data_IF_343279196393
#
_entry.id   IF_343279196393
#
_cell.length_a   1.000
_cell.length_b   1.000
_cell.length_c   1.000
_cell.angle_alpha   90.00
_cell.angle_beta   90.00
_cell.angle_gamma   90.00
#
_symmetry.space_group_name_H-M   'P 1'
#
loop_
_entity.id
_entity.type
_entity.pdbx_description
1 polymer ?
#
# COMPACT_ATOMS: atom_id res chain seq x y z
N UNK A 1 -16.67 -11.56 -5.21
CA UNK A 1 -15.11 -11.81 -4.62
C UNK A 1 -14.12 -11.75 -5.63
N UNK A 2 -12.57 -11.36 -5.57
CA UNK A 2 -12.04 -12.10 -6.73
C UNK A 2 -11.09 -13.61 -6.37
N UNK A 3 -11.50 -14.00 -6.95
CA UNK A 3 -10.87 -15.03 -7.09
C UNK A 3 -8.98 -15.17 -6.76
N UNK A 4 -8.53 -15.17 -5.70
CA UNK A 4 -7.26 -14.81 -5.53
C UNK A 4 -6.23 -16.57 -5.92
N UNK A 5 -6.58 -17.07 -7.44
CA UNK A 5 -6.81 -18.07 -7.63
C UNK A 5 -5.30 -18.71 -8.77
N UNK A 6 -4.90 -17.28 -8.81
CA UNK A 6 -3.26 -17.26 -9.89
C UNK A 6 -2.21 -16.60 -9.30
N UNK A 7 -1.39 -16.66 -9.45
CA UNK A 7 0.16 -16.59 -9.46
C UNK A 7 0.34 -16.70 -7.80
N UNK A 8 0.86 -15.93 -6.68
CA UNK A 8 1.91 -15.80 -5.59
C UNK A 8 0.26 -16.38 -4.57
N UNK A 9 -1.03 -15.33 -4.99
CA UNK A 9 -1.87 -15.41 -4.26
C UNK A 9 -2.61 -16.60 -3.92
N UNK A 10 -2.14 -18.06 -5.18
CA UNK A 10 -2.81 -19.31 -4.53
C UNK A 10 -2.24 -19.93 -3.31
N UNK A 11 -1.60 -19.31 -2.65
CA UNK A 11 -0.45 -19.48 -1.96
C UNK A 11 -1.02 -19.77 -0.28
N UNK A 12 -2.04 -18.45 -0.13
CA UNK A 12 -2.99 -17.86 0.52
C UNK A 12 -3.70 -18.50 0.90
N UNK A 13 -4.73 -19.21 -0.36
CA UNK A 13 -6.06 -19.56 -0.24
C UNK A 13 -5.68 -20.78 0.30
N UNK A 14 -7.32 -21.09 1.77
CA UNK A 14 -7.58 -21.85 2.57
C UNK A 14 -7.51 -23.44 1.94
N UNK A 15 -8.45 -23.12 0.99
CA UNK A 15 -8.75 -24.37 -0.27
C UNK A 15 -7.79 -24.91 -0.89
N UNK A 16 -6.67 -24.19 -0.89
CA UNK A 16 -5.51 -24.44 -2.08
C UNK A 16 -4.57 -25.83 -1.82
N UNK A 17 -3.86 -25.66 -2.50
CA UNK A 17 -2.48 -26.68 -2.43
C UNK A 17 -1.65 -26.27 -1.17
N UNK A 18 -1.98 -25.50 -0.94
CA UNK A 18 -1.06 -24.75 0.25
C UNK A 18 -1.80 -24.36 1.40
N UNK A 19 -2.94 -25.26 1.70
CA UNK A 19 -3.90 -24.39 2.83
C UNK A 19 -3.05 -25.46 4.14
N UNK A 20 -3.32 -24.43 5.07
CA UNK A 20 -2.93 -24.62 6.29
C UNK A 20 -3.90 -25.77 7.33
N UNK A 21 -3.62 -26.70 7.49
CA UNK A 21 -4.84 -27.45 8.02
C UNK A 21 -4.20 -27.67 9.90
N UNK A 22 -4.75 -28.32 10.57
CA UNK A 22 -4.79 -28.41 12.13
C UNK A 22 -3.11 -29.42 12.06
N UNK A 23 -2.84 -30.35 11.10
CA UNK A 23 -1.44 -31.00 11.30
C UNK A 23 -0.56 -30.31 9.94
N UNK A 24 0.33 -30.09 9.61
CA UNK A 24 0.82 -29.86 8.20
C UNK A 24 0.80 -31.27 7.32
N UNK A 25 0.95 -30.96 6.15
CA UNK A 25 1.18 -31.67 5.39
C UNK A 25 1.73 -33.54 5.47
N UNK A 26 0.33 -34.32 5.91
CA UNK A 26 0.91 -35.34 6.15
C UNK A 26 2.34 -36.25 5.27
N UNK A 27 3.35 -36.49 5.43
CA UNK A 27 4.59 -37.18 4.41
C UNK A 27 4.31 -38.50 4.17
N UNK A 28 2.92 -38.66 4.25
CA UNK A 28 2.53 -40.52 3.59
C UNK A 28 2.09 -40.63 2.48
N UNK A 29 2.62 -40.22 1.13
CA UNK A 29 1.98 -39.94 -0.27
C UNK A 29 1.05 -41.26 -0.15
N UNK A 30 0.90 -41.83 0.52
CA UNK A 30 -0.22 -43.17 0.15
C UNK A 30 -1.43 -42.83 1.17
N UNK A 31 -1.50 -42.06 2.24
CA UNK A 31 -2.58 -42.21 3.26
C UNK A 31 -3.69 -41.88 2.48
N UNK A 32 -5.10 -42.41 2.99
CA UNK A 32 -6.32 -41.88 2.54
C UNK A 32 -6.08 -40.38 2.57
N UNK A 33 -5.55 -39.61 3.37
CA UNK A 33 -5.81 -38.28 3.77
C UNK A 33 -5.34 -37.62 2.55
N UNK A 34 -3.90 -38.22 1.90
CA UNK A 34 -2.92 -38.12 1.01
C UNK A 34 -3.69 -37.82 -0.34
N UNK A 35 -4.51 -38.51 -0.70
CA UNK A 35 -5.34 -39.63 -1.83
C UNK A 35 -6.41 -38.54 -1.85
N UNK A 36 -7.08 -38.21 -1.29
CA UNK A 36 -8.62 -37.23 -0.76
C UNK A 36 -7.54 -35.53 -1.40
N UNK A 37 -6.66 -35.05 -1.06
CA UNK A 37 -6.16 -33.68 -1.23
C UNK A 37 -5.46 -33.82 -2.43
N UNK A 38 -5.05 -35.38 -3.22
CA UNK A 38 -4.46 -35.16 -4.45
C UNK A 38 -5.63 -34.98 -5.48
N UNK A 39 -6.58 -35.55 -5.28
CA UNK A 39 -8.13 -35.78 -5.77
C UNK A 39 -8.71 -34.15 -5.73
N UNK A 40 -8.59 -33.89 -4.88
CA UNK A 40 -8.92 -31.99 -4.81
C UNK A 40 -8.18 -31.23 -5.55
N UNK A 41 -7.13 -31.38 -5.63
CA UNK A 41 -6.19 -30.28 -6.38
C UNK A 41 -6.56 -30.72 -7.70
N UNK A 42 -6.35 -32.06 -8.39
CA UNK A 42 -7.03 -32.16 -9.67
C UNK A 42 -8.08 -31.65 -9.87
N UNK A 43 -9.34 -31.79 -9.43
CA UNK A 43 -10.22 -31.10 -9.55
C UNK A 43 -10.57 -29.33 -9.31
N UNK A 44 -9.95 -29.33 -8.84
CA UNK A 44 -9.41 -27.30 -8.98
C UNK A 44 -8.46 -27.02 -9.82
N UNK A 45 -8.60 -27.88 -10.83
CA UNK A 45 -6.82 -27.83 -11.75
C UNK A 45 -5.61 -26.82 -10.95
N UNK A 46 -5.02 -27.83 -9.73
CA UNK A 46 -4.12 -26.73 -9.49
C UNK A 46 -2.57 -27.66 -9.11
N UNK A 47 -2.91 -29.11 -9.99
CA UNK A 47 -2.01 -29.91 -9.95
C UNK A 47 -0.78 -29.30 -10.03
N UNK A 48 -0.36 -29.05 -11.45
CA UNK A 48 0.55 -28.21 -12.35
C UNK A 48 1.39 -27.21 -11.00
N UNK A 49 0.19 -26.28 -10.79
CA UNK A 49 0.61 -24.88 -10.00
C UNK A 49 1.69 -25.46 -8.96
N UNK A 50 0.48 -26.64 -8.36
CA UNK A 50 1.69 -27.05 -6.53
C UNK A 50 2.66 -27.74 -7.25
N UNK A 51 3.00 -28.70 -8.35
CA UNK A 51 4.15 -29.32 -8.50
C UNK A 51 5.50 -28.20 -8.55
N UNK A 52 4.85 -27.30 -9.30
CA UNK A 52 6.39 -26.00 -9.87
C UNK A 52 6.39 -25.36 -8.51
N UNK A 53 5.49 -25.23 -7.91
CA UNK A 53 5.92 -24.69 -6.00
C UNK A 53 6.29 -25.42 -5.12
N UNK A 54 6.13 -26.66 -5.22
CA UNK A 54 6.39 -27.38 -4.69
C UNK A 54 8.05 -27.79 -5.10
N UNK A 55 8.62 -27.73 -6.15
CA UNK A 55 9.70 -28.15 -6.90
C UNK A 55 10.68 -26.47 -6.49
N UNK A 56 10.13 -25.45 -6.91
CA UNK A 56 10.50 -24.49 -5.88
C UNK A 56 11.24 -24.23 -4.59
N UNK A 57 10.22 -24.83 -3.43
CA UNK A 57 10.44 -24.80 -2.79
C UNK A 57 11.78 -25.80 -2.22
N UNK A 58 11.42 -26.79 -3.04
CA UNK A 58 12.72 -27.94 -2.57
C UNK A 58 14.37 -27.62 -2.87
N UNK A 59 14.11 -26.67 -3.80
CA UNK A 59 15.53 -26.20 -4.76
C UNK A 59 15.90 -25.15 -3.85
N UNK A 60 14.84 -23.89 -3.42
CA UNK A 60 15.30 -23.07 -2.37
C UNK A 60 15.96 -23.84 -1.00
N UNK A 61 15.38 -24.85 -0.64
CA UNK A 61 15.50 -25.58 0.68
C UNK A 61 16.67 -26.46 0.47
N UNK A 62 17.33 -26.48 -0.92
CA UNK A 62 18.27 -27.71 -1.47
C UNK A 62 17.70 -29.16 -1.09
N UNK A 63 17.06 -29.86 -0.72
CA UNK A 63 16.07 -30.70 -0.94
C UNK A 63 15.44 -31.63 -1.78
N UNK A 64 15.32 -32.89 -1.80
CA UNK A 64 14.95 -33.88 -2.66
C UNK A 64 13.40 -34.27 -2.17
N UNK A 65 13.07 -34.37 -0.99
CA UNK A 65 11.76 -34.69 -0.55
C UNK A 65 11.25 -34.02 0.52
N UNK A 66 10.28 -34.07 1.12
CA UNK A 66 9.58 -33.71 2.18
C UNK A 66 10.18 -34.56 3.81
N UNK A 67 11.30 -35.63 3.56
CA UNK A 67 11.52 -35.98 4.57
C UNK A 67 12.59 -35.59 4.85
N UNK A 68 13.70 -34.87 3.60
CA UNK A 68 14.66 -34.27 3.86
C UNK A 68 14.15 -32.82 4.65
N UNK A 69 12.94 -32.66 4.83
CA UNK A 69 12.79 -31.34 5.58
C UNK A 69 13.23 -31.26 7.11
N UNK A 70 12.17 -32.71 6.90
CA UNK A 70 12.44 -32.81 8.77
C UNK A 70 13.90 -33.25 8.95
N UNK A 71 14.70 -33.26 8.22
CA UNK A 71 16.08 -33.21 8.80
C UNK A 71 16.35 -32.06 9.15
N UNK A 72 16.37 -31.30 8.34
CA UNK A 72 16.65 -29.65 8.57
C UNK A 72 15.87 -28.88 9.70
N UNK A 73 14.41 -29.50 9.97
CA UNK A 73 13.71 -28.99 10.98
C UNK A 73 14.88 -29.13 12.26
N UNK A 74 15.65 -30.24 12.43
CA UNK A 74 15.93 -31.12 13.31
C UNK A 74 17.75 -30.92 13.46
N UNK A 75 17.89 -29.93 12.53
CA UNK A 75 19.82 -29.88 12.12
C UNK A 75 20.14 -28.22 11.64
N UNK A 76 20.60 -28.05 13.31
CA UNK A 76 21.30 -26.60 13.26
C UNK A 76 21.60 -25.67 11.84
N UNK A 77 23.16 -26.44 11.50
CA UNK A 77 24.38 -26.52 11.05
C UNK A 77 23.85 -26.63 9.37
N UNK A 78 23.14 -27.42 9.15
CA UNK A 78 22.33 -27.77 8.21
C UNK A 78 21.32 -26.84 7.69
N UNK A 79 20.57 -26.33 8.50
CA UNK A 79 19.85 -24.98 8.25
C UNK A 79 20.71 -23.61 7.80
N UNK A 80 21.63 -23.76 8.60
CA UNK A 80 22.52 -22.24 8.43
C UNK A 80 23.67 -22.27 7.23
N UNK A 81 23.70 -23.47 6.17
CA UNK A 81 23.95 -23.71 5.11
C UNK A 81 23.11 -23.43 4.08
N UNK A 82 21.92 -24.04 4.12
CA UNK A 82 20.23 -23.79 3.47
C UNK A 82 20.66 -22.11 3.60
N UNK A 83 20.30 -21.48 4.37
CA UNK A 83 19.91 -20.42 4.78
C UNK A 83 20.88 -19.12 3.82
N UNK A 84 22.37 -19.44 4.05
CA UNK A 84 23.03 -18.67 3.24
C UNK A 84 23.15 -18.86 1.86
N UNK A 85 23.22 -20.28 1.19
CA UNK A 85 22.66 -20.58 -0.58
C UNK A 85 21.54 -19.73 -0.60
N UNK A 86 20.09 -19.75 0.46
CA UNK A 86 19.02 -19.11 0.00
C UNK A 86 18.88 -17.30 -0.30
N UNK A 87 19.97 -16.81 0.76
CA UNK A 87 19.87 -15.57 0.18
C UNK A 87 20.62 -15.59 -1.18
N UNK A 88 21.53 -16.07 -1.26
CA UNK A 88 22.83 -16.34 -3.17
C UNK A 88 21.91 -16.41 -3.96
N UNK A 89 20.52 -17.22 -3.93
CA UNK A 89 19.48 -17.10 -4.87
C UNK A 89 18.39 -15.67 -4.94
N UNK A 90 18.47 -16.18 -3.47
CA UNK A 90 17.35 -14.47 -4.20
C UNK A 90 17.92 -13.49 -4.40
N UNK A 91 19.39 -12.80 -3.82
CA UNK A 91 19.99 -11.79 -4.23
C UNK A 91 19.85 -12.15 -5.99
N UNK A 92 20.06 -12.91 -6.36
CA UNK A 92 19.96 -13.39 -7.94
C UNK A 92 18.77 -13.08 -8.50
N UNK A 93 17.82 -13.39 -7.49
CA UNK A 93 16.31 -13.80 -8.78
C UNK A 93 15.67 -12.37 -8.34
N UNK A 94 16.16 -11.12 -7.23
CA UNK A 94 15.84 -9.63 -7.34
C UNK A 94 16.68 -8.73 -7.61
N UNK A 95 17.78 -9.55 -8.26
CA UNK A 95 19.33 -8.46 -8.72
C UNK A 95 19.73 -7.52 -7.49
N UNK A 96 19.83 -8.03 -6.65
CA UNK A 96 20.43 -7.38 -5.27
C UNK A 96 22.27 -7.42 -5.46
N UNK A 97 22.76 -6.44 -5.95
CA UNK A 97 24.11 -6.20 -5.54
C UNK A 97 24.64 -5.92 -4.89
N UNK A 98 25.75 -6.90 -3.89
CA UNK A 98 26.23 -6.32 -3.35
C UNK A 98 26.75 -7.86 -2.59
N UNK A 99 27.40 -7.47 -1.44
CA UNK A 99 28.01 -9.06 -0.73
C UNK A 99 26.77 -9.38 0.35
N UNK A 100 26.99 -10.43 0.99
CA UNK A 100 25.89 -11.03 1.82
C UNK A 100 25.16 -10.55 2.45
N UNK A 101 26.16 -9.81 3.20
CA UNK A 101 25.13 -8.66 4.13
C UNK A 101 24.14 -7.57 3.97
N UNK A 102 24.83 -6.94 2.37
CA UNK A 102 23.75 -6.39 2.05
C UNK A 102 22.68 -7.05 1.40
N UNK A 103 22.67 -8.54 0.86
CA UNK A 103 21.75 -9.18 0.63
C UNK A 103 20.51 -9.30 1.63
N UNK A 104 21.29 -9.64 2.80
CA UNK A 104 20.69 -10.15 3.89
C UNK A 104 19.84 -8.71 4.90
N UNK A 105 20.73 -8.52 4.66
CA UNK A 105 19.88 -6.10 4.94
C UNK A 105 18.88 -6.14 4.08
N UNK A 106 18.46 -6.33 2.82
CA UNK A 106 17.21 -6.11 1.97
C UNK A 106 16.56 -6.97 1.63
N UNK A 107 16.59 -8.21 2.17
CA UNK A 107 16.02 -9.56 2.29
C UNK A 107 14.90 -9.02 3.80
N UNK A 108 15.70 -8.52 5.04
CA UNK A 108 15.39 -8.20 6.13
C UNK A 108 14.33 -6.74 5.86
N UNK A 109 14.23 -6.23 5.10
CA UNK A 109 13.84 -5.04 5.12
C UNK A 109 12.31 -5.32 3.98
N UNK A 110 12.44 -6.30 3.19
CA UNK A 110 11.06 -7.13 2.67
C UNK A 110 10.43 -7.71 4.13
N UNK A 111 11.11 -8.45 4.83
CA UNK A 111 10.00 -8.47 6.15
C UNK A 111 9.43 -7.41 6.99
N UNK A 112 10.05 -6.43 6.87
CA UNK A 112 9.64 -4.78 7.35
C UNK A 112 8.30 -4.58 6.87
N UNK A 113 8.60 -4.36 5.58
CA UNK A 113 7.59 -4.48 4.93
C UNK A 113 6.86 -5.29 4.99
N UNK A 114 6.32 -6.53 4.89
CA UNK A 114 5.13 -7.30 4.79
C UNK A 114 4.88 -7.41 6.54
N UNK A 115 5.50 -6.90 7.46
CA UNK A 115 5.05 -6.60 8.68
C UNK A 115 4.54 -4.91 9.32
N UNK A 116 4.74 -4.02 8.39
CA UNK A 116 4.06 -2.82 7.73
C UNK A 116 3.00 -3.21 7.10
N UNK A 117 2.44 -3.92 6.57
CA UNK A 117 0.84 -3.81 5.92
C UNK A 117 0.49 -4.45 7.09
N UNK A 118 0.87 -5.59 7.48
CA UNK A 118 0.12 -6.13 8.76
C UNK A 118 -0.64 -5.26 9.93
N UNK A 119 0.39 -4.56 10.10
CA UNK A 119 0.20 -3.45 11.22
C UNK A 119 -0.69 -2.33 10.47
N UNK A 120 -0.24 -1.53 9.55
CA UNK A 120 -1.30 -0.80 8.77
C UNK A 120 -2.49 -0.94 9.06
N UNK A 121 -2.96 -2.31 8.43
CA UNK A 121 -4.32 -3.10 8.69
C UNK A 121 -4.75 -2.82 9.79
N UNK A 122 -4.06 -3.88 10.85
CA UNK A 122 -4.36 -3.79 12.02
C UNK A 122 -4.72 -2.52 12.54
N UNK A 123 -3.76 -1.74 12.84
CA UNK A 123 -3.78 -0.12 13.39
C UNK A 123 -4.82 0.92 12.45
N UNK A 124 -4.91 0.81 11.13
CA UNK A 124 -6.13 1.39 10.76
C UNK A 124 -7.31 0.73 10.23
N UNK A 125 -7.45 0.11 9.55
CA UNK A 125 -8.56 -0.47 9.04
C UNK A 125 -9.03 -1.58 10.04
N UNK A 126 -8.56 -2.44 10.57
CA UNK A 126 -9.23 -3.13 11.70
C UNK A 126 -9.10 -2.73 13.05
N UNK A 127 -8.85 -1.58 13.18
CA UNK A 127 -8.32 -1.24 14.95
C UNK A 127 -8.85 -1.77 16.03
N UNK A 128 -10.42 -1.66 16.37
CA UNK A 128 -11.36 -2.50 16.66
C UNK A 128 -11.36 -3.81 17.18
N UNK A 129 -11.10 -4.86 16.30
CA UNK A 129 -10.40 -6.36 16.31
C UNK A 129 -8.91 -6.69 15.92
N UNK A 130 -8.12 -5.25 16.79
CA UNK A 130 -6.67 -5.86 16.61
C UNK A 130 -6.15 -6.44 17.21
N UNK A 131 -6.67 -6.89 18.57
CA UNK A 131 -6.18 -8.37 19.49
C UNK A 131 -6.73 -9.92 18.77
N UNK A 132 -7.75 -9.59 18.09
CA UNK A 132 -7.87 -10.65 17.35
C UNK A 132 -6.96 -11.19 16.35
N UNK A 133 -6.42 -10.31 15.72
CA UNK A 133 -5.91 -10.32 14.50
C UNK A 133 -3.68 -10.06 15.14
N UNK A 134 -3.91 -10.00 15.74
CA UNK A 134 -2.27 -10.21 16.36
C UNK A 134 -1.59 -11.22 15.64
N UNK A 135 -0.32 -10.63 15.38
CA UNK A 135 0.92 -12.15 15.55
C UNK A 135 1.18 -12.43 16.41
N UNK A 136 1.55 -13.89 15.62
CA UNK A 136 2.22 -14.86 17.02
C UNK A 136 3.73 -14.94 17.33
N UNK A 137 4.37 -14.33 18.41
CA UNK A 137 5.14 -13.65 18.58
C UNK A 137 6.35 -14.70 18.13
N UNK A 138 6.92 -15.75 18.14
CA UNK A 138 7.33 -16.70 17.25
C UNK A 138 7.45 -15.87 16.10
N UNK A 139 6.45 -15.38 14.86
CA UNK A 139 6.59 -15.10 13.58
C UNK A 139 6.54 -13.58 13.28
N UNK A 140 6.35 -12.79 14.43
CA UNK A 140 7.05 -11.40 14.90
C UNK A 140 8.36 -11.03 14.67
N UNK A 141 8.97 -12.07 14.95
CA UNK A 141 10.98 -12.10 15.43
C UNK A 141 11.44 -12.51 13.56
N UNK A 142 11.08 -13.26 13.55
CA UNK A 142 11.10 -14.15 12.37
C UNK A 142 11.76 -12.89 11.31
N UNK A 143 12.89 -12.87 10.49
CA UNK A 143 12.93 -12.46 9.50
C UNK A 143 13.85 -13.31 8.55
N UNK A 144 14.25 -14.37 8.95
CA UNK A 144 15.03 -15.12 7.82
C UNK A 144 13.46 -16.28 6.94
N UNK A 145 13.33 -16.14 5.48
CA UNK A 145 12.57 -16.76 4.37
C UNK A 145 12.53 -18.28 4.84
N UNK A 146 14.14 -18.70 4.97
CA UNK A 146 14.02 -20.08 5.29
C UNK A 146 13.37 -20.58 6.70
N UNK A 147 13.59 -19.97 7.64
CA UNK A 147 12.82 -20.36 8.92
C UNK A 147 11.36 -19.96 8.86
N UNK A 148 10.87 -18.71 8.15
CA UNK A 148 8.87 -19.12 7.84
C UNK A 148 8.80 -20.16 6.92
N UNK A 149 9.46 -20.64 5.86
CA UNK A 149 9.14 -21.94 5.17
C UNK A 149 9.36 -23.12 6.06
N UNK A 150 10.18 -23.05 6.81
CA UNK A 150 10.26 -24.45 7.76
C UNK A 150 9.32 -24.26 8.24
N UNK A 151 8.92 -23.59 9.22
CA UNK A 151 7.25 -23.92 9.80
C UNK A 151 6.43 -24.35 9.31
N UNK A 152 6.29 -24.29 7.79
CA UNK A 152 5.14 -24.26 7.59
C UNK A 152 4.71 -26.00 7.44
N UNK A 153 5.99 -26.63 7.97
CA UNK A 153 6.18 -28.16 7.90
C UNK A 153 6.54 -28.76 8.82
N UNK A 154 6.49 -27.92 9.95
CA UNK A 154 6.94 -27.95 11.57
C UNK A 154 5.91 -28.23 12.12
N UNK A 155 5.16 -29.57 12.77
CA UNK A 155 3.67 -29.95 13.68
C UNK A 155 4.26 -29.20 15.06
N UNK A 156 5.28 -28.80 15.05
CA UNK A 156 5.50 -28.01 16.62
C UNK A 156 4.56 -26.20 16.61
N UNK A 157 3.98 -26.13 15.63
CA UNK A 157 3.53 -24.73 15.20
C UNK A 157 2.49 -25.36 15.34
N UNK A 158 1.52 -24.35 15.69
CA UNK A 158 -0.13 -24.21 15.62
C UNK A 158 -0.58 -23.38 14.12
N UNK A 159 -1.73 -24.06 13.74
CA UNK A 159 -2.55 -23.47 12.56
C UNK A 159 -2.14 -22.28 12.38
N UNK A 160 -2.33 -21.09 12.82
CA UNK A 160 -2.55 -20.08 12.74
C UNK A 160 -0.66 -19.30 12.58
N UNK A 161 0.15 -20.00 13.55
CA UNK A 161 1.34 -19.52 13.16
C UNK A 161 2.00 -19.56 11.77
N UNK A 162 1.63 -21.21 11.26
CA UNK A 162 1.98 -21.39 9.89
C UNK A 162 1.36 -21.13 8.68
N UNK A 163 0.44 -20.40 8.87
CA UNK A 163 -0.31 -19.17 7.80
C UNK A 163 0.20 -17.83 8.11
N UNK A 164 0.29 -17.77 9.38
CA UNK A 164 1.33 -16.26 9.56
C UNK A 164 2.73 -16.14 8.42
N UNK A 165 3.70 -17.15 9.00
CA UNK A 165 4.31 -17.42 7.91
C UNK A 165 4.60 -17.41 6.53
N UNK A 166 3.34 -18.43 5.91
CA UNK A 166 3.00 -18.75 4.77
C UNK A 166 2.54 -16.93 4.48
N UNK A 167 1.70 -16.21 4.86
CA UNK A 167 1.28 -14.57 4.51
C UNK A 167 2.63 -14.49 4.41
N UNK A 168 3.55 -13.93 5.49
CA UNK A 168 4.92 -13.17 5.83
C UNK A 168 5.82 -13.38 4.52
N UNK A 169 5.85 -14.83 4.17
CA UNK A 169 6.34 -14.62 2.85
C UNK A 169 6.09 -14.46 1.78
N UNK A 170 4.32 -14.04 1.36
CA UNK A 170 4.03 -13.76 0.06
C UNK A 170 4.08 -12.11 0.58
N UNK A 171 3.82 -11.38 1.31
CA UNK A 171 3.97 -10.35 1.19
C UNK A 171 5.77 -9.82 0.94
N UNK A 172 6.85 -10.46 1.45
CA UNK A 172 8.05 -10.43 1.39
C UNK A 172 8.53 -10.15 -0.47
N UNK A 173 8.02 -11.08 -1.01
CA UNK A 173 7.68 -11.31 -2.31
C UNK A 173 7.29 -10.20 -3.02
N UNK A 174 6.40 -10.06 -2.81
CA UNK A 174 5.69 -8.79 -3.55
C UNK A 174 6.33 -7.17 -3.13
N UNK A 175 7.24 -7.51 -1.86
CA UNK A 175 7.97 -6.29 -1.32
C UNK A 175 9.04 -6.70 -2.01
N UNK A 176 10.09 -7.56 -2.46
CA UNK A 176 11.04 -7.55 -3.29
C UNK A 176 10.66 -7.22 -4.60
N UNK A 177 9.27 -7.93 -5.00
CA UNK A 177 9.48 -7.17 -6.74
C UNK A 177 9.04 -5.81 -6.64
N UNK A 178 8.31 -5.13 -5.78
CA UNK A 178 8.48 -3.36 -5.69
C UNK A 178 10.27 -3.01 -5.39
N UNK A 179 10.80 -3.12 -4.84
CA UNK A 179 12.19 -2.98 -5.08
C UNK A 179 12.69 -3.19 -5.68
N UNK A 180 12.85 -4.15 -6.10
CA UNK A 180 13.25 -4.67 -7.65
C UNK A 180 12.71 -3.40 -8.83
N UNK A 181 11.65 -3.15 -9.05
CA UNK A 181 11.26 -2.41 -9.96
C UNK A 181 11.71 -1.24 -9.41
N UNK A 182 11.87 -0.85 -8.58
CA UNK A 182 12.15 0.99 -8.08
C UNK A 182 13.40 0.90 -8.33
N UNK A 183 14.60 -0.17 -8.38
CA UNK A 183 16.02 -0.11 -8.85
C UNK A 183 15.99 0.10 -9.99
N UNK A 184 15.35 -0.73 -10.84
CA UNK A 184 15.06 -0.49 -12.62
C UNK A 184 14.79 0.57 -12.72
N UNK A 185 14.11 1.44 -12.33
CA UNK A 185 13.17 1.95 -12.89
C UNK A 185 13.60 3.69 -12.12
N UNK A 186 14.65 3.36 -11.22
CA UNK A 186 15.39 4.62 -10.85
C UNK A 186 14.54 5.76 -10.21
N UNK A 187 13.68 5.15 -9.13
CA UNK A 187 12.68 5.86 -8.79
C UNK A 187 13.36 7.13 -7.95
N UNK A 188 13.96 6.65 -7.06
CA UNK A 188 14.70 7.48 -6.21
C UNK A 188 15.61 9.23 -6.49
N UNK A 189 16.31 8.90 -7.71
CA UNK A 189 16.39 9.85 -8.74
C UNK A 189 15.59 10.55 -9.31
N UNK A 190 14.41 10.22 -9.82
CA UNK A 190 13.53 10.81 -9.94
C UNK A 190 12.63 11.45 -9.12
N UNK A 191 12.58 11.13 -7.94
CA UNK A 191 12.24 12.34 -6.77
C UNK A 191 12.38 12.81 -6.82
N UNK A 192 13.86 12.99 -6.45
CA UNK A 192 14.79 14.36 -6.12
C UNK A 192 14.87 15.17 -7.19
N UNK A 193 14.98 14.83 -8.54
CA UNK A 193 15.01 15.95 -9.69
C UNK A 193 13.56 16.44 -9.88
N UNK A 194 12.60 15.55 -9.41
CA UNK A 194 11.38 15.64 -9.42
C UNK A 194 11.22 17.41 -7.83
N UNK A 195 11.56 17.38 -6.79
CA UNK A 195 11.81 17.93 -5.67
C UNK A 195 12.67 18.99 -6.18
N UNK A 196 13.76 18.91 -6.80
CA UNK A 196 14.40 20.43 -7.80
C UNK A 196 13.73 21.02 -8.53
N UNK A 197 13.33 20.51 -9.26
CA UNK A 197 12.10 21.17 -10.25
C UNK A 197 11.13 21.90 -9.90
N UNK A 198 10.44 21.10 -8.63
CA UNK A 198 9.69 22.11 -7.90
C UNK A 198 9.76 23.30 -7.47
N UNK A 199 11.48 23.17 -6.45
CA UNK A 199 12.29 24.24 -5.84
C UNK A 199 12.95 25.01 -6.91
N UNK A 200 13.31 25.03 -8.36
CA UNK A 200 14.03 26.03 -8.46
C UNK A 200 12.91 26.39 -10.00
N UNK A 201 11.86 25.98 -10.30
CA UNK A 201 11.28 26.75 -10.96
C UNK A 201 9.97 26.98 -10.46
N UNK A 202 9.03 26.12 -9.96
CA UNK A 202 7.63 26.49 -9.53
C UNK A 202 7.21 27.07 -7.97
N UNK A 203 8.15 26.75 -7.32
CA UNK A 203 8.12 27.51 -5.75
C UNK A 203 8.37 29.05 -5.60
N UNK A 204 8.60 29.99 -5.19
CA UNK A 204 8.99 31.35 -5.09
C UNK A 204 9.89 30.91 -3.63
N UNK A 205 10.99 31.71 -4.26
CA UNK A 205 11.97 31.28 -3.29
C UNK A 205 12.06 31.56 -2.19
N UNK A 206 10.87 32.22 -1.15
CA UNK A 206 10.62 32.06 -0.16
C UNK A 206 9.75 30.75 0.85
N UNK A 207 9.63 29.42 0.04
CA UNK A 207 8.79 29.06 0.17
C UNK A 207 9.01 27.40 -0.45
N UNK A 208 10.20 27.82 -0.66
CA UNK A 208 11.04 26.39 -1.22
C UNK A 208 10.99 24.83 -0.70
N UNK A 209 11.29 23.77 -0.68
CA UNK A 209 11.19 22.76 0.30
C UNK A 209 12.34 22.98 0.99
N UNK A 210 11.51 22.67 2.60
CA UNK A 210 12.70 23.33 3.75
C UNK A 210 12.31 24.59 4.45
N UNK A 211 11.51 25.16 3.90
CA UNK A 211 11.33 26.66 4.74
C UNK A 211 9.30 26.49 4.70
N UNK A 212 8.70 25.45 5.49
CA UNK A 212 7.36 25.29 5.61
C UNK A 212 6.79 26.73 6.42
N UNK A 213 5.66 27.29 5.68
CA UNK A 213 4.97 27.96 6.55
C UNK A 213 3.49 26.81 6.88
N UNK A 214 3.29 26.73 8.34
CA UNK A 214 2.30 25.65 8.32
C UNK A 214 1.26 27.12 8.98
N UNK A 215 -0.29 26.92 8.30
CA UNK A 215 -1.51 27.36 8.78
C UNK A 215 -2.22 26.29 8.40
N UNK A 216 -3.52 26.37 9.40
CA UNK A 216 -4.96 25.65 9.21
C UNK A 216 -5.77 25.88 8.90
N UNK A 217 -6.93 24.94 8.23
CA UNK A 217 -7.97 24.94 7.58
C UNK A 217 -9.04 24.95 8.70
N UNK A 218 -9.15 25.79 8.94
CA UNK A 218 -10.43 25.80 9.92
C UNK A 218 -12.25 25.38 9.71
N UNK A 219 -12.34 24.84 9.63
CA UNK A 219 -13.90 24.38 8.47
C UNK A 219 -15.21 23.70 9.33
N UNK A 220 -16.06 24.69 8.57
CA UNK A 220 -17.78 23.55 9.25
C UNK A 220 -18.34 22.84 8.68
N UNK A 221 -19.18 21.89 9.06
CA UNK A 221 -19.87 20.50 8.47
C UNK A 221 -21.06 20.67 8.85
N UNK A 222 -22.12 20.21 8.11
CA UNK A 222 -23.49 19.63 7.95
C UNK A 222 -23.48 18.81 8.61
N UNK A 223 -24.42 18.64 9.68
CA UNK A 223 -24.95 17.36 10.60
C UNK A 223 -25.37 16.14 9.64
N UNK A 224 -25.78 15.73 8.77
CA UNK A 224 -26.55 14.80 7.85
C UNK A 224 -25.35 14.37 6.78
N UNK A 225 -24.30 14.81 6.66
CA UNK A 225 -23.35 13.80 5.84
C UNK A 225 -21.66 14.42 6.06
N UNK A 226 -21.63 15.39 7.16
CA UNK A 226 -19.98 16.12 7.38
C UNK A 226 -19.81 16.57 6.20
N UNK A 227 -20.45 17.05 5.45
CA UNK A 227 -20.14 17.83 3.95
C UNK A 227 -19.67 19.46 4.65
N UNK A 228 -18.44 19.96 3.94
CA UNK A 228 -17.72 21.16 4.51
C UNK A 228 -18.89 21.90 3.72
N UNK A 229 -19.15 23.49 4.72
CA UNK A 229 -19.95 24.28 4.74
C UNK A 229 -19.03 25.70 4.13
N UNK A 230 -18.57 25.65 4.85
CA UNK A 230 -17.28 26.51 5.07
C UNK A 230 -15.64 26.61 5.36
N UNK A 231 -15.05 26.99 4.76
CA UNK A 231 -13.66 27.15 5.16
C UNK A 231 -13.11 28.38 5.37
N UNK A 232 -12.16 28.39 6.47
CA UNK A 232 -11.39 29.52 6.96
C UNK A 232 -9.89 29.27 6.68
N UNK A 233 -9.05 30.40 6.25
CA UNK A 233 -7.52 30.09 6.38
C UNK A 233 -7.07 30.45 8.20
N UNK A 234 -6.84 30.04 8.74
CA UNK A 234 -6.08 30.53 10.07
C UNK A 234 -4.10 30.72 10.15
N UNK A 235 -3.54 31.54 10.68
CA UNK A 235 -2.25 31.96 10.56
C UNK A 235 -1.78 30.89 11.98
N UNK A 236 -0.47 30.32 11.84
CA UNK A 236 -0.11 29.81 13.17
C UNK A 236 0.34 30.77 14.36
N UNK A 237 0.12 31.75 14.70
CA UNK A 237 -0.26 32.72 14.98
C UNK A 237 -1.36 33.28 16.17
N UNK A 238 -2.31 33.27 15.22
CA UNK A 238 -3.88 33.03 15.51
C UNK A 238 -4.18 31.81 16.18
N UNK A 239 -3.67 30.57 16.34
CA UNK A 239 -3.97 29.44 16.15
C UNK A 239 -4.74 28.95 17.85
N UNK A 240 -3.81 30.13 18.85
CA UNK A 240 -4.36 29.88 20.55
C UNK A 240 -5.61 30.33 20.85
N UNK A 241 -6.16 31.41 19.92
CA UNK A 241 -7.36 31.88 19.74
C UNK A 241 -8.49 31.08 19.67
N UNK A 242 -8.24 30.43 18.72
CA UNK A 242 -9.67 29.45 17.98
C UNK A 242 -9.59 28.23 18.75
N UNK A 243 -11.22 28.71 19.31
CA UNK A 243 -12.47 27.65 20.11
C UNK A 243 -13.04 26.76 19.18
N UNK A 244 -12.34 25.25 19.07
CA UNK A 244 -13.38 24.29 18.47
C UNK A 244 -15.11 24.62 18.76
N UNK A 245 -15.52 24.80 17.68
CA UNK A 245 -17.21 24.55 17.88
C UNK A 245 -17.39 23.12 17.33
N UNK A 246 -18.94 22.45 18.11
CA UNK A 246 -19.56 21.69 17.24
C UNK A 246 -19.41 21.67 16.08
N UNK A 247 -19.12 20.13 14.81
CA UNK A 247 -19.39 20.57 13.90
C UNK A 247 -18.03 21.21 12.96
N UNK A 248 -17.34 20.93 13.81
CA UNK A 248 -15.93 22.38 13.03
C UNK A 248 -14.45 21.28 13.10
N UNK A 249 -14.00 21.32 12.11
CA UNK A 249 -12.50 20.89 12.34
C UNK A 249 -11.31 21.76 11.84
N UNK A 250 -10.03 21.29 12.62
CA UNK A 250 -9.01 22.22 12.02
C UNK A 250 -7.64 21.25 11.59
N UNK A 251 -7.40 21.39 10.30
CA UNK A 251 -7.01 20.99 9.24
C UNK A 251 -5.59 21.39 9.30
N UNK A 252 -4.42 20.92 9.68
CA UNK A 252 -3.10 21.61 9.32
C UNK A 252 -2.57 21.31 7.80
N UNK A 253 -2.56 22.30 7.26
CA UNK A 253 -1.48 22.59 5.89
C UNK A 253 -0.26 23.37 5.62
N UNK A 254 0.49 22.32 5.10
CA UNK A 254 1.85 22.95 4.43
C UNK A 254 2.01 24.66 3.02
N UNK A 255 1.56 25.42 3.57
CA UNK A 255 1.57 26.36 2.89
C UNK A 255 3.09 26.89 1.80
N UNK A 256 2.93 27.02 0.80
CA UNK A 256 3.67 27.00 -0.15
C UNK A 256 3.44 28.93 -1.45
N UNK A 257 3.96 29.16 -1.82
CA UNK A 257 3.58 30.16 -2.94
C UNK A 257 4.30 30.15 -4.59
N UNK A 258 3.65 30.34 -4.89
CA UNK A 258 4.34 30.42 -6.51
C UNK A 258 3.82 31.92 -7.16
N UNK A 259 4.86 32.44 -8.30
CA UNK A 259 4.40 33.85 -8.54
C UNK A 259 3.42 33.74 -10.17
N UNK A 260 2.64 34.21 -9.94
CA UNK A 260 1.97 35.07 -11.12
C UNK A 260 1.47 36.28 -11.27
N UNK A 261 1.82 36.75 -12.82
CA UNK A 261 1.84 38.42 -13.27
C UNK A 261 2.15 39.20 -12.22
N UNK A 262 3.53 39.08 -11.18
CA UNK A 262 4.21 40.03 -10.18
C UNK A 262 3.43 39.57 -8.65
N UNK A 263 2.25 39.10 -9.11
CA UNK A 263 1.51 38.72 -7.31
C UNK A 263 2.08 36.61 -7.50
N UNK A 264 1.91 36.75 -5.66
CA UNK A 264 2.18 35.63 -4.59
C UNK A 264 0.90 35.00 -5.03
N UNK A 265 0.39 33.78 -5.60
CA UNK A 265 -0.29 32.83 -4.84
C UNK A 265 -0.02 31.75 -4.00
N UNK A 266 -1.10 31.69 -3.01
CA UNK A 266 -0.59 30.70 -1.68
C UNK A 266 -1.40 29.41 -2.39
N UNK A 267 -0.63 28.59 -1.97
CA UNK A 267 -0.81 26.93 -2.44
C UNK A 267 -0.91 26.18 -0.98
N UNK A 268 -1.69 25.15 -0.92
CA UNK A 268 -1.19 24.36 0.62
C UNK A 268 -0.62 22.99 -0.40
N UNK A 269 0.38 22.09 -0.02
CA UNK A 269 0.92 21.15 -0.86
C UNK A 269 1.19 19.75 0.11
N UNK A 270 1.18 18.84 -0.50
CA UNK A 270 1.87 17.27 -0.13
C UNK A 270 2.37 16.69 -1.36
N UNK A 271 3.64 16.56 -1.04
CA UNK A 271 4.40 15.45 -2.06
C UNK A 271 5.11 14.32 -1.36
N UNK A 272 4.17 13.19 -1.79
CA UNK A 272 4.96 12.29 -1.59
C UNK A 272 5.72 11.29 -2.67
N UNK A 273 6.34 9.91 -1.50
CA UNK A 273 6.58 9.43 -2.80
C UNK A 273 5.99 7.95 -1.76
N UNK A 274 4.79 7.13 -3.30
CA UNK A 274 4.08 6.21 -2.19
C UNK A 274 4.99 4.85 -1.34
N UNK A 275 4.51 5.03 -0.13
CA UNK A 275 5.67 3.67 1.10
C UNK A 275 5.49 2.83 0.18
N UNK A 276 6.57 1.66 0.15
CA UNK A 276 6.15 0.10 0.24
C UNK A 276 4.93 -0.60 0.29
N UNK A 277 4.62 -0.52 1.51
CA UNK A 277 3.73 -1.04 1.94
C UNK A 277 1.95 -0.85 1.18
N UNK A 278 1.90 0.72 1.03
CA UNK A 278 0.75 1.18 0.31
C UNK A 278 1.27 0.31 -1.37
N UNK A 279 2.08 0.21 -1.69
CA UNK A 279 2.42 -0.54 -3.21
C UNK A 279 1.99 -1.74 -3.06
N UNK A 280 2.75 -2.60 -2.03
CA UNK A 280 2.05 -4.03 -2.05
C UNK A 280 0.28 -4.00 -1.29
N UNK A 281 -0.32 -3.24 -0.70
CA UNK A 281 -1.83 -3.11 -0.55
C UNK A 281 -2.41 -2.89 -2.00
N UNK A 282 -1.59 -2.29 -2.96
CA UNK A 282 -2.29 -2.17 -3.61
C UNK A 282 -2.19 -3.28 -5.08
N UNK A 283 -1.05 -3.75 -5.19
CA UNK A 283 -1.04 -5.23 -5.56
C UNK A 283 -1.57 -6.22 -5.23
N UNK A 284 -2.35 -6.80 -4.11
CA UNK A 284 -3.11 -7.11 -3.31
C UNK A 284 -4.12 -6.99 -4.02
N UNK A 285 -4.30 -5.50 -3.89
CA UNK A 285 -6.46 -5.25 -3.86
C UNK A 285 -6.39 -5.26 -5.69
N UNK A 286 -5.10 -4.88 -6.42
CA UNK A 286 -5.38 -5.65 -8.00
C UNK A 286 -5.91 -7.02 -8.28
N UNK A 287 -5.15 -7.87 -7.11
CA UNK A 287 -4.88 -9.70 -7.71
C UNK A 287 -3.86 -9.93 -8.89
N UNK A 288 -2.91 -8.59 -8.46
CA UNK A 288 -1.61 -8.41 -9.19
C UNK A 288 -0.09 -8.84 -8.86
N UNK A 289 1.15 -9.38 -8.90
CA UNK A 289 1.86 -9.46 -8.35
C UNK A 289 3.35 -8.64 -9.57
N UNK A 290 2.88 -8.06 -10.18
CA UNK A 290 4.01 -7.49 -11.61
C UNK A 290 3.37 -5.92 -10.81
N UNK A 291 4.34 -4.89 -10.42
CA UNK A 291 4.18 -3.58 -9.68
C UNK A 291 4.56 -2.96 -11.10
N UNK A 292 5.19 -2.79 -12.06
CA UNK A 292 4.93 -2.37 -14.03
C UNK A 292 3.57 -2.09 -13.92
N UNK A 293 2.81 -3.46 -13.86
CA UNK A 293 1.34 -3.12 -14.29
C UNK A 293 0.41 -2.42 -13.29
N UNK A 294 0.58 -2.51 -11.91
CA UNK A 294 -0.58 -2.14 -11.03
C UNK A 294 -0.24 -0.70 -10.39
N UNK A 295 1.12 -0.48 -10.62
CA UNK A 295 1.95 0.82 -9.43
C UNK A 295 2.14 1.33 -10.48
N UNK A 296 1.23 2.55 -10.74
CA UNK A 296 1.98 3.36 -11.69
C UNK A 296 1.70 5.08 -11.52
N UNK A 297 1.50 5.01 -10.14
CA UNK A 297 1.34 6.45 -9.66
C UNK A 297 2.60 6.47 -8.25
N UNK A 298 3.73 6.55 -8.45
CA UNK A 298 4.65 6.49 -7.31
C UNK A 298 4.80 7.73 -7.01
N UNK A 299 5.27 8.59 -7.60
CA UNK A 299 5.50 9.92 -7.20
C UNK A 299 3.32 10.74 -7.32
N UNK A 300 3.94 11.65 -6.70
CA UNK A 300 2.72 12.43 -6.48
C UNK A 300 2.94 14.00 -5.90
N UNK A 301 1.86 14.24 -6.10
CA UNK A 301 1.45 15.98 -5.28
C UNK A 301 0.10 16.17 -5.48
N UNK A 302 -0.12 16.50 -4.05
CA UNK A 302 -1.71 16.92 -4.07
C UNK A 302 -1.57 18.59 -3.71
N UNK A 303 -2.59 19.74 -4.68
CA UNK A 303 -2.12 20.51 -3.99
C UNK A 303 -3.76 21.25 -4.12
N UNK A 304 -3.69 21.89 -3.34
CA UNK A 304 -5.37 22.20 -2.53
C UNK A 304 -4.92 24.13 -2.34
N UNK A 305 -6.07 24.85 -3.72
CA UNK A 305 -6.08 26.21 -3.67
C UNK A 305 -7.82 26.61 -3.37
N UNK A 306 -7.22 27.74 -3.72
CA UNK A 306 -8.92 28.70 -3.03
C UNK A 306 -10.25 28.54 -3.70
N UNK A 307 -9.83 28.86 -5.13
CA UNK A 307 -11.25 28.47 -5.90
C UNK A 307 -10.65 27.24 -7.45
N UNK A 308 -11.51 27.34 -8.04
CA UNK A 308 -11.41 26.38 -9.37
C UNK A 308 -10.67 27.02 -10.16
N UNK A 309 -10.55 28.81 -10.27
CA UNK A 309 -9.74 29.44 -11.29
C UNK A 309 -8.48 29.21 -10.63
N UNK A 310 -7.83 29.39 -9.06
CA UNK A 310 -6.73 28.93 -8.36
C UNK A 310 -6.33 27.75 -9.05
N UNK A 311 -6.84 26.76 -9.18
CA UNK A 311 -6.77 25.59 -9.27
C UNK A 311 -6.28 25.48 -11.26
N UNK A 312 -6.47 26.20 -11.87
CA UNK A 312 -6.71 26.51 -13.39
C UNK A 312 -5.30 26.92 -13.66
N UNK A 313 -5.01 27.89 -12.96
CA UNK A 313 -4.10 28.56 -12.97
C UNK A 313 -3.05 28.22 -12.58
N UNK A 314 -2.72 27.49 -11.59
CA UNK A 314 -1.65 26.78 -11.30
C UNK A 314 -1.16 25.40 -12.16
N UNK A 315 -2.49 24.66 -12.50
CA UNK A 315 -1.96 24.19 -13.90
C UNK A 315 -1.42 24.27 -15.07
N UNK A 316 -1.18 25.73 -15.75
CA UNK A 316 -0.90 26.48 -16.23
C UNK A 316 0.65 27.19 -16.13
N UNK A 317 0.63 27.35 -15.12
CA UNK A 317 2.08 27.75 -13.92
C UNK A 317 2.97 26.82 -14.04
N UNK A 318 2.71 25.25 -14.13
CA UNK A 318 3.37 24.48 -14.13
C UNK A 318 3.58 23.93 -15.63
N UNK A 319 2.71 24.74 -16.42
CA UNK A 319 3.34 24.20 -17.82
C UNK A 319 3.95 24.86 -18.30
N UNK A 320 4.17 26.52 -17.69
CA UNK A 320 5.08 27.45 -18.36
C UNK A 320 6.60 26.95 -17.34
N UNK A 321 6.73 26.35 -16.44
CA UNK A 321 7.60 26.32 -15.44
C UNK A 321 8.63 25.20 -15.97
N UNK A 322 7.51 24.14 -16.53
CA UNK A 322 8.63 23.30 -17.39
C UNK A 322 8.81 23.35 -18.64
N UNK A 323 8.49 24.08 -19.17
CA UNK A 323 8.95 25.43 -20.63
C UNK A 323 10.07 25.95 -20.12
N UNK A 324 10.24 26.48 -19.04
CA UNK A 324 11.50 27.24 -18.90
C UNK A 324 12.22 26.26 -18.25
N UNK A 325 12.33 24.91 -17.71
CA UNK A 325 13.15 24.22 -17.12
C UNK A 325 13.68 23.62 -18.51
N UNK A 326 13.29 23.61 -19.75
CA UNK A 326 13.62 23.16 -21.42
C UNK A 326 12.84 21.86 -21.49
N UNK A 327 12.06 21.62 -20.46
CA UNK A 327 11.23 20.52 -20.95
C UNK A 327 9.61 20.99 -21.49
N UNK A 328 8.85 19.79 -22.40
CA UNK A 328 7.03 19.45 -21.89
C UNK A 328 6.67 18.73 -20.98
N UNK A 329 5.84 19.50 -20.58
CA UNK A 329 4.14 18.84 -19.41
C UNK A 329 3.46 18.26 -20.13
N UNK A 330 3.56 16.60 -20.72
CA UNK A 330 2.61 16.03 -20.86
C UNK A 330 1.48 15.76 -19.94
N UNK A 331 0.29 16.46 -20.48
CA UNK A 331 -0.93 15.90 -19.17
C UNK A 331 -1.53 14.26 -19.69
N UNK A 332 -0.99 13.58 -19.06
CA UNK A 332 -2.10 12.13 -19.55
C UNK A 332 -3.52 12.03 -18.28
N UNK A 333 -4.55 11.21 -18.90
CA UNK A 333 -5.40 10.85 -18.21
C UNK A 333 -5.60 11.89 -17.03
N UNK A 334 -6.31 13.36 -17.90
CA UNK A 334 -6.90 14.10 -16.88
C UNK A 334 -8.28 13.58 -16.60
N UNK A 335 -8.75 14.40 -15.53
CA UNK A 335 -10.04 14.44 -15.23
C UNK A 335 -10.38 15.69 -14.47
N UNK A 336 -11.09 16.15 -15.15
CA UNK A 336 -11.44 17.46 -14.46
C UNK A 336 -13.22 17.46 -13.89
N UNK A 337 -13.28 16.80 -12.67
CA UNK A 337 -14.84 17.18 -11.77
C UNK A 337 -15.18 18.10 -11.10
N UNK A 338 -14.18 19.36 -10.89
CA UNK A 338 -14.53 20.74 -10.28
C UNK A 338 -15.25 21.38 -10.58
N UNK A 339 -15.54 21.41 -12.32
CA UNK A 339 -16.79 22.01 -13.07
C UNK A 339 -18.04 21.07 -13.42
N UNK A 340 -17.90 19.65 -12.98
CA UNK A 340 -19.72 18.96 -13.15
C UNK A 340 -18.73 18.50 -14.62
N UNK A 341 -17.72 17.85 -14.84
CA UNK A 341 -16.84 16.87 -15.66
C UNK A 341 -17.28 15.32 -15.00
N UNK A 342 -17.01 14.56 -16.05
CA UNK A 342 -17.24 13.13 -15.66
C UNK A 342 -15.73 12.49 -15.12
N UNK A 343 -15.58 11.96 -14.52
CA UNK A 343 -14.98 10.45 -13.77
C UNK A 343 -14.37 9.99 -15.33
N UNK A 344 -13.12 10.57 -15.98
CA UNK A 344 -12.87 9.87 -17.43
C UNK A 344 -11.76 8.10 -16.77
N UNK A 345 -10.91 8.28 -16.02
CA UNK A 345 -10.34 7.30 -15.74
C UNK A 345 -10.88 6.59 -15.13
N UNK A 346 -10.56 5.11 -15.63
CA UNK A 346 -10.68 3.66 -15.29
C UNK A 346 -9.82 3.57 -13.56
N UNK A 347 -8.89 3.90 -13.39
CA UNK A 347 -8.06 3.59 -11.87
C UNK A 347 -8.79 5.30 -10.66
N UNK A 348 -9.50 4.96 -10.69
CA UNK A 348 -10.59 5.68 -9.79
C UNK A 348 -9.24 5.41 -8.09
N UNK A 349 -8.35 6.74 -7.93
CA UNK A 349 -7.72 7.13 -6.75
C UNK A 349 -8.21 7.65 -5.28
N UNK A 350 -9.23 7.81 -5.78
CA UNK A 350 -10.28 8.35 -4.97
C UNK A 350 -12.16 8.09 -4.98
N UNK A 351 -12.98 8.03 -3.94
CA UNK A 351 -14.33 8.23 -4.28
C UNK A 351 -14.77 8.70 -5.24
N UNK A 352 -15.63 8.44 -6.33
CA UNK A 352 -16.08 8.70 -7.60
C UNK A 352 -17.03 9.78 -7.26
N UNK A 353 -17.13 10.55 -6.17
CA UNK A 353 -18.01 11.44 -5.70
C UNK A 353 -16.71 12.88 -5.45
N UNK A 354 -15.94 12.64 -5.11
CA UNK A 354 -14.97 13.91 -4.82
C UNK A 354 -14.54 14.62 -5.69
N UNK A 355 -14.90 15.96 -6.12
CA UNK A 355 -14.58 16.79 -6.86
C UNK A 355 -13.11 17.31 -6.88
N UNK A 356 -12.22 16.90 -8.05
CA UNK A 356 -10.85 16.94 -7.84
C UNK A 356 -10.20 17.48 -9.62
N UNK A 357 -9.34 17.94 -9.53
CA UNK A 357 -8.61 18.34 -10.92
C UNK A 357 -7.34 17.03 -10.68
N UNK A 358 -7.37 15.74 -11.77
CA UNK A 358 -6.63 14.73 -11.45
C UNK A 358 -5.85 14.74 -12.73
N UNK A 359 -4.78 14.42 -12.80
CA UNK A 359 -3.91 14.31 -14.32
C UNK A 359 -2.39 13.73 -13.80
N UNK A 360 -2.01 12.78 -14.97
CA UNK A 360 -0.30 12.69 -15.15
C UNK A 360 0.22 13.69 -15.61
N UNK A 361 1.16 14.03 -14.75
CA UNK A 361 2.62 14.55 -15.70
C UNK A 361 3.47 13.85 -15.93
N UNK A 362 3.70 14.03 -17.40
CA UNK A 362 5.30 13.31 -18.29
C UNK A 362 6.02 14.26 -18.34
N UNK A 363 6.94 14.45 -17.81
CA UNK A 363 8.05 15.58 -17.90
C UNK A 363 9.49 14.92 -17.94
N UNK A 364 10.48 14.93 -18.21
CA UNK A 364 12.13 14.60 -18.14
C UNK A 364 11.74 13.18 -17.93
N UNK A 365 11.26 12.17 -18.61
CA UNK A 365 11.64 10.48 -18.14
C UNK A 365 10.77 10.44 -16.67
N UNK A 366 10.07 11.27 -16.28
CA UNK A 366 9.10 11.20 -14.90
C UNK A 366 7.88 11.14 -15.24
N UNK A 367 6.94 10.30 -14.42
CA UNK A 367 5.44 10.38 -14.49
C UNK A 367 4.93 10.44 -13.01
N UNK A 368 4.46 11.91 -12.94
CA UNK A 368 3.59 11.63 -11.34
C UNK A 368 2.30 12.22 -11.44
N UNK A 369 1.26 11.52 -10.54
CA UNK A 369 0.18 11.89 -10.17
C UNK A 369 0.01 13.61 -9.33
N UNK A 370 -0.94 14.32 -10.26
CA UNK A 370 -1.24 15.53 -9.79
C UNK A 370 -2.63 15.56 -9.46
N UNK A 371 -3.10 15.43 -7.93
CA UNK A 371 -4.28 15.59 -7.88
C UNK A 371 -4.68 17.54 -7.12
N UNK A 372 -5.33 17.98 -7.84
CA UNK A 372 -5.22 19.40 -7.14
C UNK A 372 -7.16 19.40 -6.23
N UNK A 373 -7.02 20.14 -5.29
CA UNK A 373 -8.45 20.08 -5.34
C UNK A 373 -8.91 21.79 -4.64
N UNK A 374 -9.60 22.49 -4.48
CA UNK A 374 -10.19 23.16 -4.11
C UNK A 374 -10.27 23.30 -2.37
N UNK A 375 -10.61 24.53 -1.52
CA UNK A 375 -10.47 24.22 -0.40
C UNK A 375 -11.32 23.47 0.73
N UNK A 376 -12.92 23.60 -0.49
CA UNK A 376 -13.58 22.78 0.37
C UNK A 376 -14.06 21.28 -0.68
N UNK A 377 -13.74 20.89 -1.32
CA UNK A 377 -13.44 19.64 -1.74
C UNK A 377 -12.08 18.94 -1.32
N UNK A 378 -10.93 19.79 -0.62
CA UNK A 378 -10.42 18.86 0.08
C UNK A 378 -10.53 18.55 1.25
N UNK A 379 -10.91 19.47 1.99
CA UNK A 379 -12.09 19.15 3.26
C UNK A 379 -12.90 17.94 3.03
N UNK A 380 -13.71 18.12 1.95
CA UNK A 380 -14.54 16.55 1.69
C UNK A 380 -14.14 15.52 1.77
N UNK A 381 -12.86 15.57 0.58
CA UNK A 381 -11.56 14.47 1.08
C UNK A 381 -11.34 13.81 1.94
N UNK A 382 -11.02 14.84 3.00
CA UNK A 382 -10.53 14.81 3.92
C UNK A 382 -12.23 14.19 5.15
N UNK A 383 -13.06 14.43 5.30
CA UNK A 383 -14.05 14.21 6.12
C UNK A 383 -15.36 13.59 5.71
N UNK A 384 -15.54 14.27 5.19
CA UNK A 384 -17.24 13.80 4.79
C UNK A 384 -17.57 12.31 4.27
N UNK A 385 -18.66 11.83 4.67
CA UNK A 385 -19.22 10.86 4.97
C UNK A 385 -19.52 10.05 2.92
N UNK A 386 -18.34 8.89 3.02
CA UNK A 386 -18.86 8.54 1.53
C UNK A 386 -17.83 9.00 0.65
N UNK A 387 -17.40 9.88 1.02
CA UNK A 387 -16.55 10.84 -0.10
C UNK A 387 -15.28 11.13 0.36
N UNK A 388 -14.57 10.76 1.66
CA UNK A 388 -13.21 10.58 2.71
C UNK A 388 -12.40 10.01 1.90
N UNK A 389 -11.67 9.85 1.73
CA UNK A 389 -10.13 8.92 0.94
C UNK A 389 -10.11 8.09 2.09
N UNK A 390 -10.26 8.27 3.94
CA UNK A 390 -9.89 7.32 4.48
C UNK A 390 -10.93 6.35 4.59
N UNK A 391 -12.40 6.61 4.49
CA UNK A 391 -13.72 5.66 4.19
C UNK A 391 -13.38 5.01 2.72
N UNK A 392 -12.81 5.04 2.19
CA UNK A 392 -13.07 4.74 0.37
C UNK A 392 -11.57 3.83 0.71
N UNK A 393 -10.73 4.12 1.49
CA UNK A 393 -9.24 3.01 1.32
C UNK A 393 -10.08 1.84 1.92
N UNK A 394 -10.25 2.21 3.26
CA UNK A 394 -11.05 0.47 4.30
C UNK A 394 -12.34 0.36 3.15
N UNK A 395 -13.25 0.70 2.32
CA UNK A 395 -14.28 -0.11 1.82
C UNK A 395 -13.57 -0.82 0.89
N UNK A 396 -12.33 0.08 -0.04
CA UNK A 396 -11.49 -0.79 -0.80
C UNK A 396 -10.98 -2.03 -0.50
N UNK A 397 -10.09 -2.08 1.17
CA UNK A 397 -9.95 -3.64 1.70
C UNK A 397 -10.72 -4.69 1.36
N UNK A 398 -11.84 -4.35 2.30
CA UNK A 398 -12.95 -5.35 2.00
C UNK A 398 -13.56 -5.65 1.01
N UNK A 399 -14.01 -4.97 -0.36
CA UNK A 399 -14.51 -4.94 -1.52
C UNK A 399 -13.83 -5.84 -2.66
N UNK A 400 -12.18 -5.22 -2.30
CA UNK A 400 -11.10 -6.39 -3.33
C UNK A 400 -10.87 -7.72 -2.32
N UNK A 401 -11.63 -7.94 -1.34
CA UNK A 401 -11.24 -9.03 -0.34
C UNK A 401 -10.05 -9.60 0.29
N UNK A 402 -9.13 -8.33 0.10
CA UNK A 402 -8.00 -8.40 0.99
C UNK A 402 -7.85 -8.65 2.27
N UNK A 403 -9.04 -8.52 2.99
CA UNK A 403 -9.00 -8.15 4.58
C UNK A 403 -9.21 -9.85 4.41
N UNK A 404 -10.32 -10.46 3.84
CA UNK A 404 -10.53 -11.64 4.10
C UNK A 404 -9.22 -12.76 3.40
N UNK A 405 -8.76 -12.38 2.59
CA UNK A 405 -7.17 -12.92 2.10
C UNK A 405 -6.07 -13.29 3.24
N UNK A 406 -6.22 -11.84 3.58
CA UNK A 406 -4.92 -12.16 4.60
C UNK A 406 -5.13 -12.29 6.27
N UNK A 407 -6.24 -12.37 6.80
CA UNK A 407 -7.52 -12.88 7.91
C UNK A 407 -8.36 -13.76 7.36
N UNK A 408 -8.52 -14.79 6.85
CA UNK A 408 -8.96 -15.84 6.48
C UNK A 408 -9.85 -16.30 7.87
N UNK A 409 -11.08 -16.63 7.85
CA UNK A 409 -12.50 -16.70 9.27
C UNK A 409 -12.02 -18.16 9.87
N UNK A 410 -11.39 -18.95 9.12
CA UNK A 410 -11.04 -20.57 9.88
C UNK A 410 -9.48 -20.52 10.69
N UNK A 411 -8.98 -19.68 10.67
CA UNK A 411 -7.68 -19.01 11.17
C UNK A 411 -7.70 -17.63 12.54
N UNK A 412 -8.75 -17.06 12.06
CA UNK A 412 -8.89 -15.49 13.03
C UNK A 412 -10.39 -15.26 13.22
N UNK A 413 -11.29 -16.40 12.97
CA UNK A 413 -12.60 -16.49 13.36
C UNK A 413 -13.41 -14.84 13.18
N UNK A 414 -12.67 -13.99 12.25
CA UNK A 414 -13.99 -13.14 11.95
C UNK A 414 -14.19 -13.32 10.62
N UNK A 415 -15.55 -12.86 10.79
CA UNK A 415 -16.71 -12.78 9.56
C UNK A 415 -16.74 -11.14 9.01
N UNK A 416 -15.46 -10.60 7.95
CA UNK A 416 -15.01 -10.06 7.22
C UNK A 416 -16.43 -8.99 6.78
N UNK A 417 -17.20 -9.75 5.60
CA UNK A 417 -18.47 -9.10 5.10
C UNK A 417 -19.23 -8.38 6.43
N UNK A 418 -19.38 -9.41 7.55
CA UNK A 418 -20.19 -9.10 9.23
C UNK A 418 -19.46 -7.61 9.36
N UNK A 419 -18.35 -7.42 9.49
CA UNK A 419 -17.57 -6.67 10.59
C UNK A 419 -17.39 -5.32 9.25
N UNK A 420 -17.65 -5.03 8.22
CA UNK A 420 -17.30 -4.12 7.16
C UNK A 420 -18.44 -2.86 7.70
N UNK A 421 -19.36 -2.94 7.78
CA UNK A 421 -20.11 -2.05 7.99
C UNK A 421 -20.08 -0.92 9.22
N UNK A 422 -20.06 -2.23 10.90
CA UNK A 422 -19.81 -2.08 11.58
C UNK A 422 -18.38 -0.59 12.06
N UNK A 423 -17.22 -1.54 11.16
CA UNK A 423 -15.78 -0.68 10.97
C UNK A 423 -15.99 0.64 10.17
N UNK A 424 -16.84 0.69 8.88
CA UNK A 424 -17.04 1.74 8.43
C UNK A 424 -18.38 2.97 9.58
N UNK A 425 -18.80 2.10 10.51
CA UNK A 425 -19.46 3.38 10.92
C UNK A 425 -18.53 3.50 11.84
N UNK A 426 -18.12 3.11 12.79
CA UNK A 426 -17.05 3.33 13.99
C UNK A 426 -15.89 4.41 12.85
N UNK A 427 -15.80 3.96 11.93
CA UNK A 427 -14.63 5.02 11.54
C UNK A 427 -15.29 6.47 11.25
N UNK A 428 -16.51 6.62 10.73
CA UNK A 428 -16.96 7.84 10.69
C UNK A 428 -17.31 8.71 11.82
N UNK A 429 -17.48 7.93 12.55
CA UNK A 429 -17.21 8.17 14.05
C UNK A 429 -15.94 9.33 14.86
N UNK A 430 -15.06 8.64 14.46
CA UNK A 430 -14.30 8.90 14.71
C UNK A 430 -13.34 9.84 14.28
N UNK A 431 -13.46 10.14 12.91
CA UNK A 431 -13.27 11.18 11.76
C UNK A 431 -13.98 12.51 12.69
N UNK A 432 -14.84 12.18 12.64
CA UNK A 432 -16.18 13.15 13.19
C UNK A 432 -16.14 13.88 14.75
N UNK A 433 -15.45 13.03 15.78
CA UNK A 433 -14.63 13.11 16.96
C UNK A 433 -13.72 13.74 17.16
N UNK A 434 -12.54 13.20 16.07
CA UNK A 434 -11.12 13.90 16.55
C UNK A 434 -10.92 15.36 15.80
#
# INVERSE_FOLDING_TARGET
>A
MREYNKGIFVVLNQGGPFATGDAPPSIAPFSGAGKEWVRGLKQAGLTTKYRILRNQIFEFLGVGSFADINELLNNSDRRGVVEKRAYGLLGNMFGIDGNSREIIARVNEYSRTADGVISYLKGKVLANYASYIEMTNEIDSIKSPVELLLILFDDRYHKKARFEAKRKLVLMNLAASIDQRERETDVENKFLKFLDFLNDHVWSRKTRIGELEIVYLLSKHAPENFACTEVKVIDKKNFKEVTRKPLQKLTLVKRRRFQVNGGEVPIYVSIRKKPPEAKVLKLLRKGEENPAVAVDDELGLMAVMDSVMGVKLFQRHLTRCAGRAGSLLILEEVTDTLDGGDHVSSSIGSSSQTPMFKFFARMGGMRVEFIVHTNVSYINYMYQRDVSHDEYEVKRIFDSGVAEMLFPLDIYGLEMDKIKDRLIHWFRKRIEDS
#
